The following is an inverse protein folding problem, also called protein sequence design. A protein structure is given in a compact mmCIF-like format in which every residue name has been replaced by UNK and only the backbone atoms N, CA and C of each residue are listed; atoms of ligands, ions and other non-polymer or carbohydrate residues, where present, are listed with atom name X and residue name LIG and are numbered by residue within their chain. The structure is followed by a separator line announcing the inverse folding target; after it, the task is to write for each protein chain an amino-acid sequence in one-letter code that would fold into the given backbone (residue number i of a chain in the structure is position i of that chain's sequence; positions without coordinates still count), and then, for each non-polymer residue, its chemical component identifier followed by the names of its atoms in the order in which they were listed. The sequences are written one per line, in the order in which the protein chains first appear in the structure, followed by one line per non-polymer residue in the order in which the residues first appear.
data_IF_453848062248
#
_entry.id   IF_453848062248
#
_cell.length_a   1.000
_cell.length_b   1.000
_cell.length_c   1.000
_cell.angle_alpha   90.00
_cell.angle_beta   90.00
_cell.angle_gamma   90.00
#
_symmetry.space_group_name_H-M   'P 1'
#
loop_
_entity.id
_entity.type
_entity.pdbx_description
1 polymer ?
#
# COMPACT_ATOMS: atom_id res chain seq x y z
N UNK A 1 17.35 7.86 29.50
CA UNK A 1 17.15 6.56 29.12
C UNK A 1 15.44 6.31 29.10
N UNK A 2 15.35 6.23 28.07
CA UNK A 2 13.42 5.60 27.86
C UNK A 2 13.50 4.96 26.68
N UNK A 3 14.04 3.65 26.59
CA UNK A 3 13.53 2.95 25.42
C UNK A 3 12.32 2.51 25.23
N UNK A 4 11.35 3.40 25.27
CA UNK A 4 10.13 3.08 25.20
C UNK A 4 9.80 2.10 23.50
N UNK A 5 10.18 0.70 23.41
CA UNK A 5 9.63 -0.19 22.49
C UNK A 5 8.40 -0.19 22.67
N UNK A 6 7.37 0.45 22.00
CA UNK A 6 5.99 0.32 22.01
C UNK A 6 5.70 -1.03 21.03
N UNK A 7 4.93 -2.02 21.65
CA UNK A 7 4.42 -3.39 21.01
C UNK A 7 4.16 -3.34 20.01
N UNK A 8 4.61 -3.84 19.16
CA UNK A 8 4.18 -3.33 17.69
C UNK A 8 3.26 -4.37 17.35
N UNK A 9 1.94 -3.24 16.26
CA UNK A 9 0.85 -3.32 16.50
C UNK A 9 0.89 -4.98 15.34
N UNK A 10 -0.15 -5.62 15.46
CA UNK A 10 -0.26 -6.16 14.56
C UNK A 10 -1.78 -6.32 13.55
N UNK A 11 -2.12 -6.80 12.67
CA UNK A 11 -3.10 -7.43 11.55
C UNK A 11 -3.50 -6.53 11.12
N UNK A 12 -5.18 -5.59 11.09
CA UNK A 12 -5.04 -4.50 9.96
C UNK A 12 -5.70 -3.94 10.23
N UNK A 13 -5.71 -2.96 11.38
CA UNK A 13 -6.16 -1.76 12.01
C UNK A 13 -6.65 -0.39 11.34
N UNK A 14 -5.40 -0.62 10.01
CA UNK A 14 -5.55 0.39 9.00
C UNK A 14 -6.01 0.58 7.91
N UNK A 15 -6.27 -0.55 7.85
CA UNK A 15 -6.75 -1.34 6.60
C UNK A 15 -7.76 -0.38 5.46
N UNK A 16 -8.30 0.34 6.23
CA UNK A 16 -9.38 1.33 5.37
C UNK A 16 -8.87 2.56 4.92
N UNK A 17 -7.58 3.04 5.97
CA UNK A 17 -6.51 4.06 5.33
C UNK A 17 -5.83 3.73 4.39
N UNK A 18 -5.67 2.77 4.53
CA UNK A 18 -4.53 2.08 3.00
C UNK A 18 -5.22 1.42 1.86
N UNK A 19 -6.75 1.24 2.21
CA UNK A 19 -7.62 1.48 0.60
C UNK A 19 -8.00 2.26 0.65
N UNK A 20 -8.14 3.77 0.80
CA UNK A 20 -7.75 5.06 0.74
C UNK A 20 -6.25 5.15 -0.14
N UNK A 21 -5.65 5.15 0.07
CA UNK A 21 -4.58 5.78 0.18
C UNK A 21 -4.15 4.66 -1.62
N UNK A 22 -4.33 4.01 -1.87
CA UNK A 22 -4.29 3.16 -2.73
C UNK A 22 -5.33 3.77 -3.84
N UNK A 23 -6.66 4.16 -3.39
CA UNK A 23 -7.71 4.71 -4.01
C UNK A 23 -7.21 5.85 -4.79
N UNK A 24 -6.47 7.21 -3.57
CA UNK A 24 -5.93 8.40 -4.07
C UNK A 24 -5.06 8.29 -4.89
N UNK A 25 -3.87 6.99 -5.09
CA UNK A 25 -2.69 6.93 -5.61
C UNK A 25 -3.09 6.56 -6.85
N UNK A 26 -3.73 5.93 -6.87
CA UNK A 26 -4.20 5.49 -8.79
C UNK A 26 -5.52 6.73 -9.26
N UNK A 27 -6.25 7.46 -8.60
CA UNK A 27 -6.55 8.05 -8.74
C UNK A 27 -5.84 10.09 -9.37
N UNK A 28 -4.31 9.66 -8.71
CA UNK A 28 -3.59 11.19 -8.89
C UNK A 28 -2.61 10.89 -9.90
N UNK A 29 -2.41 9.68 -10.35
CA UNK A 29 -1.34 9.14 -10.81
C UNK A 29 -1.83 8.90 -12.23
N UNK A 30 -3.39 8.27 -12.47
CA UNK A 30 -4.41 7.35 -13.61
C UNK A 30 -3.09 6.39 -13.43
N UNK A 31 -3.69 5.18 -14.17
CA UNK A 31 -3.81 4.18 -14.83
C UNK A 31 -2.33 3.94 -15.51
N UNK A 32 -2.15 4.63 -16.35
CA UNK A 32 -0.90 4.54 -17.59
C UNK A 32 0.24 4.77 -16.28
N UNK A 33 0.23 5.77 -15.87
CA UNK A 33 1.49 6.63 -15.09
C UNK A 33 1.71 5.17 -13.76
N UNK A 34 0.63 4.54 -13.06
CA UNK A 34 1.01 3.43 -12.09
C UNK A 34 1.63 2.44 -12.61
N UNK A 35 1.16 2.19 -14.40
CA UNK A 35 1.74 0.91 -14.90
C UNK A 35 3.13 1.20 -15.21
N UNK A 36 3.65 2.31 -15.27
CA UNK A 36 5.25 2.29 -15.46
C UNK A 36 5.94 2.28 -14.24
N UNK A 37 5.46 1.90 -12.98
CA UNK A 37 6.38 1.30 -11.67
C UNK A 37 5.96 -0.50 -11.94
N UNK A 38 6.02 -1.08 -12.60
CA UNK A 38 5.85 -2.47 -12.67
C UNK A 38 7.17 -3.30 -11.91
N UNK A 39 8.44 -2.48 -12.27
CA UNK A 39 9.58 -3.49 -11.66
C UNK A 39 9.55 -2.64 -10.19
N UNK A 40 9.90 -3.50 -8.86
CA UNK A 40 10.49 -2.70 -8.02
C UNK A 40 11.81 -2.53 -7.99
N UNK A 41 11.97 -1.84 -7.03
CA UNK A 41 13.70 -1.72 -6.88
C UNK A 41 14.58 -3.25 -6.70
N UNK A 42 15.53 -3.31 -7.54
CA UNK A 42 15.90 -4.38 -7.35
C UNK A 42 17.05 -4.99 -6.05
N UNK A 43 17.17 -5.79 -5.01
CA UNK A 43 17.68 -6.14 -4.23
C UNK A 43 19.36 -5.61 -4.13
N UNK A 44 19.77 -5.88 -5.93
CA UNK A 44 21.61 -5.01 -5.92
C UNK A 44 21.59 -4.06 -6.05
N UNK A 45 20.38 -3.22 -6.37
CA UNK A 45 20.34 -1.24 -6.23
C UNK A 45 20.77 -0.97 -4.90
N UNK A 46 20.21 -1.50 -3.88
CA UNK A 46 20.05 -1.32 -2.46
C UNK A 46 20.44 -2.24 -1.76
N UNK A 47 21.41 -3.17 -2.10
CA UNK A 47 22.28 -4.42 -1.19
C UNK A 47 23.56 -3.20 -0.55
N UNK A 48 23.61 -3.05 0.40
CA UNK A 48 24.72 -2.25 1.27
C UNK A 48 25.15 -2.94 2.62
N UNK A 49 26.31 -3.07 2.76
CA UNK A 49 26.73 -3.93 3.31
C UNK A 49 28.11 -2.85 3.97
N UNK A 50 29.10 -3.65 4.96
CA UNK A 50 30.30 -3.13 5.88
C UNK A 50 31.18 -2.33 4.73
N UNK A 51 31.42 -3.08 3.90
CA UNK A 51 33.05 -2.81 3.12
C UNK A 51 32.73 -1.53 1.73
N UNK A 52 31.67 -1.11 1.70
CA UNK A 52 31.37 0.57 0.97
C UNK A 52 31.53 1.28 2.07
N UNK A 53 32.24 2.20 1.84
CA UNK A 53 31.79 3.64 2.74
C UNK A 53 30.50 3.90 2.73
N UNK A 54 30.05 4.57 4.22
CA UNK A 54 28.99 4.65 4.27
C UNK A 54 27.93 6.16 3.85
N UNK A 55 28.82 7.09 3.33
CA UNK A 55 27.86 7.86 2.53
C UNK A 55 27.91 7.67 1.43
N UNK A 56 28.85 7.35 0.33
CA UNK A 56 28.75 7.18 -0.72
C UNK A 56 27.92 5.43 -0.98
N UNK A 57 27.22 4.85 -0.29
CA UNK A 57 26.52 3.67 -0.65
C UNK A 57 25.20 4.00 -0.02
N UNK A 58 24.87 5.40 1.09
CA UNK A 58 23.64 5.80 1.26
C UNK A 58 23.11 6.47 0.09
N UNK A 59 24.32 7.49 -0.54
CA UNK A 59 23.76 8.16 -1.43
C UNK A 59 23.17 7.32 -2.99
N UNK A 60 24.22 5.93 -3.34
CA UNK A 60 23.47 5.43 -4.77
C UNK A 60 22.62 5.09 -3.92
N UNK A 61 21.83 4.22 -2.52
CA UNK A 61 20.37 3.61 -2.62
C UNK A 61 19.81 4.82 -2.49
N UNK A 62 19.80 5.63 -2.00
CA UNK A 62 18.89 6.80 -2.37
C UNK A 62 18.77 7.14 -3.95
N UNK A 63 19.70 7.40 -5.04
CA UNK A 63 19.57 7.66 -6.12
C UNK A 63 18.93 6.27 -6.47
N UNK A 64 18.86 5.31 -6.20
CA UNK A 64 18.09 3.94 -6.90
C UNK A 64 16.71 4.40 -6.18
N UNK A 65 16.61 4.78 -5.45
CA UNK A 65 15.10 5.45 -4.65
C UNK A 65 14.70 6.78 -5.74
N UNK A 66 15.19 7.55 -6.13
CA UNK A 66 14.96 8.93 -7.02
C UNK A 66 14.68 8.39 -8.44
N UNK A 67 15.39 7.18 -8.77
CA UNK A 67 15.09 6.71 -10.09
C UNK A 67 13.95 5.74 -10.31
N UNK A 68 13.64 4.94 -9.60
CA UNK A 68 12.76 4.43 -9.02
C UNK A 68 11.35 5.14 -9.15
N UNK A 69 11.07 6.08 -8.47
CA UNK A 69 9.83 7.47 -8.41
C UNK A 69 10.13 7.94 -9.34
N UNK A 70 10.83 8.18 -10.52
CA UNK A 70 10.96 8.73 -11.99
C UNK A 70 11.30 10.40 -11.35
N UNK A 71 11.82 10.78 -10.35
CA UNK A 71 12.59 12.30 -10.03
C UNK A 71 12.76 12.91 -10.57
N UNK A 72 13.11 13.92 -10.34
CA UNK A 72 14.19 14.66 -11.04
C UNK A 72 15.40 14.42 -10.81
N UNK A 73 16.76 13.69 -11.59
CA UNK A 73 18.10 13.31 -11.03
C UNK A 73 18.79 14.65 -10.14
N UNK A 74 18.74 15.38 -9.39
CA UNK A 74 18.86 16.06 -8.52
C UNK A 74 20.34 15.13 -7.46
N UNK A 75 21.07 16.42 -7.04
CA UNK A 75 22.05 15.97 -6.12
C UNK A 75 21.05 15.55 -4.63
N UNK A 76 21.14 14.34 -4.29
CA UNK A 76 20.92 14.10 -3.03
C UNK A 76 22.03 13.69 -2.27
N UNK A 77 21.81 14.92 -0.89
CA UNK A 77 22.50 15.07 0.50
C UNK A 77 21.72 14.16 1.13
N UNK A 78 22.77 12.95 2.16
CA UNK A 78 22.44 12.51 3.00
C UNK A 78 23.43 12.56 4.32
N UNK A 79 22.93 13.39 5.60
CA UNK A 79 23.54 13.33 6.11
C UNK A 79 23.21 12.11 7.73
N UNK A 80 24.22 12.18 8.27
CA UNK A 80 23.87 10.98 9.82
C UNK A 80 23.70 12.32 11.06
N UNK A 81 22.92 11.87 12.02
CA UNK A 81 22.79 12.90 12.69
C UNK A 81 21.57 12.25 14.17
N UNK A 82 21.98 12.11 15.68
CA UNK A 82 21.32 11.49 16.55
C UNK A 82 19.73 12.20 16.52
N UNK A 83 19.09 11.72 16.30
CA UNK A 83 17.54 12.24 16.69
C UNK A 83 16.63 10.72 16.74
N UNK A 84 15.19 11.29 17.31
CA UNK A 84 14.43 10.53 17.64
C UNK A 84 13.68 9.95 16.21
N UNK A 85 13.61 10.69 15.15
CA UNK A 85 12.79 9.94 14.16
C UNK A 85 13.64 9.01 13.80
N UNK A 86 13.49 8.33 12.87
CA UNK A 86 14.51 7.23 12.04
C UNK A 86 15.05 8.27 10.99
N UNK A 87 14.30 9.24 10.48
CA UNK A 87 15.04 9.57 8.96
C UNK A 87 13.58 11.13 8.75
N UNK A 88 14.31 12.07 8.03
CA UNK A 88 13.88 13.43 8.03
C UNK A 88 13.98 13.85 6.30
N UNK A 89 13.10 14.09 5.53
CA UNK A 89 13.23 15.16 4.19
C UNK A 89 13.25 15.89 4.27
N UNK A 90 13.88 17.12 3.75
CA UNK A 90 13.62 18.74 2.94
C UNK A 90 12.59 18.28 1.73
N UNK A 91 11.64 19.05 1.88
CA UNK A 91 10.42 19.34 0.66
C UNK A 91 10.35 20.19 0.05
N UNK A 92 11.09 21.45 0.47
CA UNK A 92 11.33 22.57 -0.17
C UNK A 92 11.51 22.46 -1.42
N UNK A 93 11.78 23.41 -2.41
CA UNK A 93 12.66 23.01 -3.90
C UNK A 93 13.63 23.74 -3.93
N UNK A 94 14.49 22.89 -3.77
CA UNK A 94 15.78 23.28 -3.96
C UNK A 94 16.39 22.45 -5.07
N UNK A 95 17.61 22.50 -5.52
CA UNK A 95 18.28 21.83 -6.91
C UNK A 95 18.72 20.27 -5.98
N UNK A 96 18.40 20.09 -5.01
CA UNK A 96 19.06 18.53 -4.06
C UNK A 96 17.94 18.45 -2.99
N UNK A 97 18.26 17.49 -2.75
CA UNK A 97 17.33 16.69 -1.72
C UNK A 97 18.32 15.91 -0.22
N UNK A 98 17.74 16.75 0.42
CA UNK A 98 18.33 16.88 1.90
C UNK A 98 17.84 15.70 2.29
N UNK A 99 18.47 14.44 3.18
CA UNK A 99 17.93 13.55 3.67
C UNK A 99 18.67 13.36 5.05
N UNK A 100 17.95 13.43 6.32
CA UNK A 100 18.96 13.57 7.24
C UNK A 100 18.51 11.69 7.92
N UNK A 101 19.61 11.03 7.80
CA UNK A 101 19.34 9.68 8.68
C UNK A 101 19.73 9.80 10.05
N UNK A 102 18.92 9.05 11.20
CA UNK A 102 19.16 8.53 12.05
C UNK A 102 20.86 7.98 12.33
N UNK A 103 21.93 8.39 13.06
CA UNK A 103 23.17 7.98 13.69
C UNK A 103 22.88 6.14 13.85
N UNK A 104 22.00 5.53 14.10
CA UNK A 104 21.53 4.23 14.70
C UNK A 104 21.75 3.61 13.27
N UNK A 105 21.89 4.41 11.62
CA UNK A 105 22.05 3.55 11.02
C UNK A 105 23.11 3.27 10.09
N UNK A 106 24.52 3.90 11.10
CA UNK A 106 25.77 3.69 10.61
C UNK A 106 25.97 2.52 11.25
N UNK A 107 25.86 2.09 11.71
CA UNK A 107 25.65 0.12 12.22
C UNK A 107 24.40 -1.05 12.07
N UNK A 108 24.19 -0.28 11.14
CA UNK A 108 22.14 -1.01 10.50
C UNK A 108 21.71 -0.99 8.81
N UNK A 109 23.24 -0.98 8.16
CA UNK A 109 23.37 -0.11 6.83
C UNK A 109 22.07 -1.09 5.95
N UNK A 110 21.87 -2.35 6.65
CA UNK A 110 20.47 -2.78 6.01
C UNK A 110 18.82 -2.14 5.76
N UNK A 111 19.22 -1.60 6.97
CA UNK A 111 17.74 -0.72 7.47
C UNK A 111 17.80 0.60 6.49
N UNK A 112 18.90 1.20 5.93
CA UNK A 112 19.04 3.10 5.03
C UNK A 112 17.86 2.49 4.12
N UNK A 113 17.61 1.52 3.44
CA UNK A 113 16.84 1.48 2.22
C UNK A 113 15.83 1.51 2.52
N UNK A 114 15.45 1.10 3.55
CA UNK A 114 13.86 1.34 4.18
C UNK A 114 13.62 2.51 4.27
N UNK A 115 14.24 3.49 5.25
CA UNK A 115 14.27 4.53 5.68
C UNK A 115 14.33 5.68 4.58
N UNK A 116 15.57 5.23 3.70
CA UNK A 116 15.12 6.10 2.15
C UNK A 116 14.14 5.83 1.29
N UNK A 117 13.31 4.83 1.31
CA UNK A 117 12.43 4.47 0.48
C UNK A 117 11.21 5.44 1.54
N UNK A 118 11.38 5.64 2.46
CA UNK A 118 10.08 6.12 3.13
C UNK A 118 10.09 7.57 3.13
N UNK A 119 11.54 7.78 2.93
CA UNK A 119 11.26 9.49 3.16
C UNK A 119 11.77 9.81 2.00
N UNK A 120 12.32 9.06 0.49
CA UNK A 120 11.90 10.04 -0.75
C UNK A 120 10.89 9.56 -1.12
N UNK A 121 9.52 8.94 -0.59
CA UNK A 121 8.76 8.65 -1.06
C UNK A 121 7.26 9.92 -0.46
N UNK A 122 8.02 10.88 0.59
CA UNK A 122 7.18 11.96 1.02
C UNK A 122 7.55 13.05 0.08
N UNK A 123 9.22 13.09 -0.72
CA UNK A 123 9.57 14.08 -1.55
C UNK A 123 8.19 13.68 -2.68
N UNK A 124 7.99 12.23 -3.00
CA UNK A 124 6.97 12.08 -4.42
C UNK A 124 5.47 12.64 -4.07
N UNK A 125 5.51 12.47 -3.24
CA UNK A 125 4.00 12.73 -2.69
C UNK A 125 3.98 14.24 -2.73
N UNK A 126 4.95 14.98 -2.44
CA UNK A 126 4.40 16.37 -1.81
C UNK A 126 4.72 17.06 -3.46
N UNK A 127 5.76 16.46 -4.06
CA UNK A 127 5.52 17.23 -5.93
C UNK A 127 4.18 16.56 -6.10
N UNK A 128 3.81 15.46 -6.14
CA UNK A 128 2.29 15.23 -6.35
C UNK A 128 1.18 16.24 -5.97
N UNK A 129 1.57 16.96 -4.85
CA UNK A 129 0.54 17.94 -4.12
C UNK A 129 -1.00 16.58 -3.42
N UNK A 130 -0.27 15.27 -2.85
CA UNK A 130 -0.85 14.11 -2.55
C UNK A 130 -0.67 13.84 -0.92
N UNK A 131 -1.99 14.36 -0.11
CA UNK A 131 -1.44 14.27 1.48
C UNK A 131 -2.80 14.07 1.47
N UNK A 132 -2.86 12.95 3.02
CA UNK A 132 -4.03 12.93 3.41
C UNK A 132 -4.05 13.94 4.83
N UNK A 133 -5.27 14.32 5.70
CA UNK A 133 -5.69 15.59 6.51
C UNK A 133 -4.91 14.34 8.22
N UNK A 134 -3.87 15.32 8.57
CA UNK A 134 -3.44 14.87 9.73
C UNK A 134 -2.15 13.89 9.16
N UNK A 135 -0.47 13.99 10.43
CA UNK A 135 0.18 13.21 10.39
C UNK A 135 -0.04 11.56 10.10
N UNK A 136 -1.12 11.00 10.90
CA UNK A 136 -0.96 9.64 11.04
C UNK A 136 -1.30 9.16 9.81
N UNK A 137 -2.36 9.63 9.00
CA UNK A 137 -2.81 9.17 8.27
C UNK A 137 -2.13 9.22 6.66
N UNK A 138 -1.31 10.63 6.85
CA UNK A 138 -0.59 10.57 5.98
C UNK A 138 0.67 10.40 5.78
N UNK A 139 1.78 9.57 6.57
CA UNK A 139 2.18 8.38 7.02
C UNK A 139 1.80 7.24 6.65
N UNK A 140 0.49 6.71 6.87
CA UNK A 140 -0.13 5.55 6.07
C UNK A 140 -0.06 5.76 4.51
N UNK A 141 -0.47 6.80 3.93
CA UNK A 141 -0.23 7.27 2.24
C UNK A 141 1.14 6.72 1.96
N UNK A 142 1.95 7.60 2.96
CA UNK A 142 3.55 7.54 2.63
C UNK A 142 4.27 6.26 2.38
N UNK A 143 3.81 5.10 3.58
CA UNK A 143 3.93 4.05 3.29
C UNK A 143 3.03 2.90 1.70
N UNK A 144 2.30 2.81 2.43
CA UNK A 144 1.07 2.28 0.84
C UNK A 144 1.85 2.69 -0.24
N UNK A 145 2.07 4.28 -0.53
CA UNK A 145 2.66 4.22 -1.90
C UNK A 145 4.03 3.80 -2.10
N UNK A 146 4.88 3.91 -0.90
CA UNK A 146 6.30 3.39 -1.11
C UNK A 146 6.05 1.71 -1.38
N UNK A 147 5.00 1.60 -0.66
CA UNK A 147 4.95 0.01 -1.26
C UNK A 147 4.59 -0.41 -2.14
N UNK A 148 3.48 0.42 -2.93
CA UNK A 148 2.85 0.00 -4.28
C UNK A 148 3.44 0.35 -5.02
N UNK A 149 4.63 1.41 -5.58
CA UNK A 149 5.24 2.15 -6.23
C UNK A 149 6.65 1.24 -6.69
N UNK A 150 7.19 -0.04 -5.79
CA UNK A 150 7.43 -0.55 -5.97
C UNK A 150 9.19 -1.05 -4.72
N UNK A 151 8.79 0.25 -3.83
CA UNK A 151 9.99 0.09 -2.55
C UNK A 151 9.51 -0.10 -1.73
N UNK A 152 8.38 -0.90 -1.41
CA UNK A 152 7.86 -1.46 0.08
C UNK A 152 8.36 -2.88 0.90
N UNK A 153 9.27 -3.54 -0.32
CA UNK A 153 9.43 -4.89 0.15
C UNK A 153 10.99 -4.59 1.27
N UNK A 154 11.26 -3.42 0.97
CA UNK A 154 12.79 -3.23 2.16
C UNK A 154 12.43 -2.93 3.56
N UNK A 155 10.49 -1.87 3.58
CA UNK A 155 9.94 -1.72 4.56
C UNK A 155 9.69 -2.73 5.48
N UNK A 156 9.00 -3.83 4.62
CA UNK A 156 8.53 -4.93 5.11
C UNK A 156 10.38 -5.55 6.04
N UNK A 157 11.07 -5.96 4.99
CA UNK A 157 12.15 -6.87 5.06
C UNK A 157 13.05 -6.34 6.23
N UNK A 158 13.09 -4.37 6.67
CA UNK A 158 13.33 -4.34 7.49
C UNK A 158 12.92 -4.34 9.15
N UNK A 159 11.18 -5.28 8.79
CA UNK A 159 11.16 -5.00 10.53
C UNK A 159 11.47 -6.27 11.39
N UNK A 160 11.67 -5.86 12.39
CA UNK A 160 12.32 -6.93 13.14
C UNK A 160 11.24 -6.42 14.81
N UNK A 161 11.04 -8.33 15.37
CA UNK A 161 10.97 -8.51 16.34
C UNK A 161 12.05 -9.47 17.51
N UNK A 162 12.50 -8.55 18.28
CA UNK A 162 13.23 -8.75 19.84
C UNK A 162 12.93 -8.62 19.97
N UNK A 163 12.25 -8.71 21.33
CA UNK A 163 11.69 -8.82 22.95
C UNK A 163 11.54 -7.00 22.87
N UNK A 164 12.99 -6.97 23.62
CA UNK A 164 12.43 -5.33 24.12
C UNK A 164 13.51 -4.60 23.05
N UNK A 165 13.90 -4.74 21.42
CA UNK A 165 14.56 -4.51 21.02
C UNK A 165 13.62 -4.37 19.61
N UNK A 166 12.53 -4.15 19.05
CA UNK A 166 11.64 -4.30 18.79
C UNK A 166 11.54 -2.88 17.55
N UNK A 167 11.96 -2.90 16.16
CA UNK A 167 12.45 -1.49 15.13
C UNK A 167 11.34 -2.13 14.53
N UNK A 168 10.62 -1.31 14.13
CA UNK A 168 9.91 -1.01 13.06
C UNK A 168 9.78 0.52 12.47
N UNK A 169 10.01 0.06 10.91
CA UNK A 169 10.29 1.47 10.47
C UNK A 169 8.82 1.76 9.29
N UNK A 170 7.95 2.93 9.53
CA UNK A 170 7.26 2.81 8.78
C UNK A 170 5.80 2.69 9.75
N UNK A 171 4.63 3.33 8.95
CA UNK A 171 3.26 3.32 10.09
C UNK A 171 2.40 2.18 10.19
N UNK A 172 2.55 1.43 8.99
CA UNK A 172 1.81 0.10 8.49
C UNK A 172 2.30 -1.16 9.49
N UNK A 173 0.83 -1.48 10.08
CA UNK A 173 1.65 -3.01 10.64
C UNK A 173 2.12 -4.03 9.25
N UNK A 174 3.06 -5.04 9.87
CA UNK A 174 3.98 -6.24 8.68
C UNK A 174 2.38 -6.84 8.42
N UNK A 175 1.61 -7.06 8.55
CA UNK A 175 0.54 -8.09 7.63
C UNK A 175 -0.42 -6.81 6.98
N UNK A 176 -0.33 -5.33 6.96
CA UNK A 176 -0.96 -4.28 6.06
C UNK A 176 0.08 -4.45 4.75
N UNK A 177 1.36 -3.97 5.06
CA UNK A 177 2.39 -3.96 4.13
C UNK A 177 2.20 -5.02 3.28
N UNK A 178 2.51 -6.36 3.72
CA UNK A 178 2.03 -7.66 3.02
C UNK A 178 0.58 -7.44 2.14
N UNK A 179 -0.52 -7.16 3.00
CA UNK A 179 -1.42 -6.61 1.73
C UNK A 179 -0.89 -5.64 0.60
N UNK A 180 -0.64 -4.66 0.79
CA UNK A 180 -0.16 -3.85 -0.35
C UNK A 180 0.67 -4.48 -1.10
N UNK A 181 1.78 -4.79 -0.92
CA UNK A 181 2.73 -6.10 -1.86
C UNK A 181 1.86 -7.32 -2.52
N UNK A 182 0.96 -7.61 -1.71
CA UNK A 182 0.26 -8.90 -2.26
C UNK A 182 -0.71 -8.02 -3.45
N UNK A 183 -1.36 -6.83 -2.95
CA UNK A 183 -2.09 -6.09 -4.45
C UNK A 183 -1.32 -6.09 -5.44
N UNK A 184 -0.02 -5.00 -5.11
CA UNK A 184 1.05 -4.87 -5.87
C UNK A 184 1.12 -6.22 -7.14
N UNK A 185 1.64 -7.31 -6.44
CA UNK A 185 2.17 -8.35 -7.26
C UNK A 185 1.06 -9.34 -7.92
N UNK A 186 0.02 -8.79 -7.56
CA UNK A 186 -1.19 -9.00 -8.56
C UNK A 186 -1.57 -8.04 -9.60
N UNK A 187 -1.17 -6.90 -9.07
CA UNK A 187 -1.44 -5.96 -10.20
C UNK A 187 -0.35 -5.94 -11.43
N UNK A 188 0.91 -6.04 -10.89
CA UNK A 188 2.16 -6.31 -12.10
C UNK A 188 2.61 -7.74 -12.37
N UNK A 189 2.11 -8.86 -11.89
CA UNK A 189 2.72 -9.92 -11.68
C UNK A 189 4.17 -10.36 -11.37
N UNK A 190 4.42 -9.44 -10.49
CA UNK A 190 5.51 -9.46 -9.86
C UNK A 190 5.42 -10.24 -7.92
N UNK A 191 6.67 -10.95 -7.85
CA UNK A 191 6.86 -11.78 -7.00
C UNK A 191 7.25 -11.24 -5.58
N UNK A 192 7.45 -10.17 -4.80
CA UNK A 192 8.62 -10.44 -3.98
C UNK A 192 8.98 -10.94 -2.46
N UNK A 193 7.86 -12.16 -2.70
CA UNK A 193 8.45 -13.47 -1.65
C UNK A 193 10.33 -13.38 -1.90
N UNK A 194 11.28 -13.65 -3.00
CA UNK A 194 12.41 -14.23 -3.35
C UNK A 194 13.41 -13.04 -2.28
N UNK A 195 12.95 -11.70 -2.06
CA UNK A 195 13.57 -10.50 -1.62
C UNK A 195 13.59 -10.56 -0.02
N UNK A 196 13.22 -11.17 0.34
CA UNK A 196 12.76 -11.37 1.97
C UNK A 196 13.94 -11.88 2.55
N UNK A 197 14.67 -11.73 3.72
CA UNK A 197 15.55 -12.48 4.10
C UNK A 197 14.98 -12.43 5.49
N UNK A 198 13.98 -12.42 6.17
CA UNK A 198 13.47 -12.46 7.65
C UNK A 198 12.33 -13.41 7.10
N UNK A 199 11.98 -14.35 8.17
CA UNK A 199 10.87 -15.16 8.22
C UNK A 199 9.60 -14.08 8.80
N UNK A 200 9.89 -13.04 9.52
CA UNK A 200 8.75 -12.12 9.54
C UNK A 200 8.12 -11.14 8.17
N UNK A 201 8.93 -10.86 7.37
CA UNK A 201 8.92 -10.37 6.33
C UNK A 201 7.71 -11.22 5.74
N UNK A 202 8.47 -12.70 5.66
CA UNK A 202 7.50 -13.74 4.68
C UNK A 202 5.86 -14.23 5.51
N UNK A 203 5.99 -14.01 6.97
CA UNK A 203 4.74 -14.74 7.31
C UNK A 203 3.83 -13.07 7.06
N UNK A 204 4.50 -12.41 7.19
CA UNK A 204 3.43 -10.64 6.94
C UNK A 204 2.82 -11.02 5.54
N UNK A 205 3.16 -10.67 4.62
CA UNK A 205 3.39 -11.09 3.28
C UNK A 205 2.47 -12.21 2.95
N UNK A 206 2.43 -13.51 3.82
CA UNK A 206 1.36 -14.91 3.14
C UNK A 206 -0.02 -14.23 3.98
N UNK A 207 0.12 -13.93 5.07
CA UNK A 207 -1.34 -12.99 5.64
C UNK A 207 -1.75 -12.50 5.05
N UNK A 208 -0.85 -11.26 4.50
CA UNK A 208 -1.24 -10.10 3.39
C UNK A 208 -2.28 -10.20 2.54
N UNK A 209 -1.23 -11.10 2.23
CA UNK A 209 -1.56 -12.24 0.61
C UNK A 209 -3.30 -13.14 0.59
N UNK A 210 -2.97 -13.55 1.88
CA UNK A 210 -4.69 -14.17 2.45
C UNK A 210 -5.59 -12.88 2.23
N UNK A 211 -5.35 -12.21 2.98
CA UNK A 211 -6.15 -10.51 3.27
C UNK A 211 -6.65 -10.12 1.56
N UNK A 212 -5.58 -9.99 1.03
CA UNK A 212 -5.96 -9.02 -0.39
C UNK A 212 -6.49 -10.54 -1.48
N UNK A 213 -6.61 -11.69 -1.41
CA UNK A 213 -7.37 -12.51 -2.22
C UNK A 213 -9.06 -12.66 -1.30
N UNK A 214 -9.35 -12.67 -0.20
CA UNK A 214 -10.46 -11.97 0.34
C UNK A 214 -11.13 -11.09 -0.43
N UNK A 215 -10.73 -9.86 -0.78
CA UNK A 215 -10.99 -8.74 -1.46
C UNK A 215 -11.69 -9.31 -2.66
N UNK A 216 -11.35 -10.35 -3.62
CA UNK A 216 -11.70 -10.50 -4.82
C UNK A 216 -12.67 -11.79 -4.69
N UNK A 217 -13.05 -12.61 -3.63
CA UNK A 217 -14.30 -13.53 -2.49
C UNK A 217 -15.04 -12.37 -2.27
N UNK A 218 -15.85 -11.27 -2.24
CA UNK A 218 -16.87 -10.24 -2.26
C UNK A 218 -17.77 -9.92 -3.31
N UNK A 219 -19.26 -10.19 -3.02
CA UNK A 219 -20.14 -10.18 -3.82
C UNK A 219 -19.77 -9.27 -4.37
N UNK A 220 -20.31 -8.66 -5.71
CA UNK A 220 -20.63 -8.90 -6.46
C UNK A 220 -19.73 -10.36 -7.14
N UNK A 221 -18.58 -10.54 -7.33
CA UNK A 221 -17.59 -10.85 -7.74
C UNK A 221 -17.61 -12.23 -7.83
N UNK A 222 -17.50 -12.77 -8.79
CA UNK A 222 -17.74 -14.08 -9.20
C UNK A 222 -17.21 -15.49 -8.37
N UNK A 223 -16.19 -14.95 -7.86
CA UNK A 223 -15.26 -16.05 -6.67
C UNK A 223 -16.00 -16.15 -5.56
N UNK A 224 -17.11 -14.97 -5.40
CA UNK A 224 -17.97 -15.00 -3.68
C UNK A 224 -18.37 -16.22 -3.39
N UNK A 225 -17.75 -17.22 -2.42
CA UNK A 225 -18.09 -17.88 -1.53
C UNK A 225 -19.78 -18.42 -1.10
N UNK A 226 -20.25 -19.22 -1.18
CA UNK A 226 -21.63 -19.77 -1.12
C UNK A 226 -22.51 -19.03 0.02
N UNK A 227 -21.68 -19.02 1.10
CA UNK A 227 -22.25 -18.33 2.34
C UNK A 227 -22.86 -16.65 1.93
N UNK A 228 -21.75 -16.54 1.39
CA UNK A 228 -21.84 -14.76 0.76
C UNK A 228 -22.63 -14.42 -0.09
N UNK A 229 -22.71 -15.30 -1.18
CA UNK A 229 -24.06 -15.49 -1.89
C UNK A 229 -25.48 -15.65 -1.56
N UNK A 230 -25.44 -16.31 -0.46
CA UNK A 230 -26.64 -16.52 0.28
C UNK A 230 -27.12 -15.03 0.88
N UNK A 231 -26.34 -14.35 0.97
CA UNK A 231 -26.39 -13.18 2.04
C UNK A 231 -26.87 -11.93 1.10
N UNK A 232 -25.84 -11.92 -0.52
CA UNK A 232 -25.94 -11.45 -1.58
C UNK A 232 -27.63 -11.46 -1.76
N UNK A 233 -27.79 -12.55 -2.03
CA UNK A 233 -29.27 -13.03 -2.86
C UNK A 233 -30.44 -11.98 -2.02
N UNK A 234 -30.65 -12.86 -0.42
CA UNK A 234 -31.41 -12.22 0.69
C UNK A 234 -31.46 -10.66 0.29
N UNK A 235 -30.71 -10.06 0.79
CA UNK A 235 -29.90 -8.23 0.33
C UNK A 235 -30.65 -7.64 -0.70
N UNK A 236 -29.96 -8.72 -2.23
CA UNK A 236 -30.92 -8.35 -3.32
C UNK A 236 -32.14 -8.30 -3.21
N UNK A 237 -33.23 -9.53 -2.94
CA UNK A 237 -34.82 -9.12 -2.45
C UNK A 237 -35.18 -8.24 -1.76
N UNK A 238 -34.30 -7.93 -1.11
CA UNK A 238 -34.68 -6.97 0.05
C UNK A 238 -34.68 -5.90 -0.76
N UNK A 239 -33.75 -5.05 -1.57
CA UNK A 239 -33.64 -3.85 -2.33
C UNK A 239 -34.99 -4.21 -3.11
N UNK A 240 -35.75 -4.73 -3.82
CA UNK A 240 -36.42 -5.41 -5.07
C UNK A 240 -37.98 -4.73 -3.97
N UNK A 241 -38.03 -5.30 -2.64
CA UNK A 241 -39.38 -5.02 -2.30
C UNK A 241 -39.73 -3.40 -1.86
N UNK A 242 -40.57 -2.80 -2.93
CA UNK A 242 -40.86 -1.52 -2.83
C UNK A 242 -41.42 -1.04 -1.35
N UNK A 243 -41.88 -1.99 -0.49
CA UNK A 243 -42.41 -1.33 0.96
C UNK A 243 -41.20 -1.51 1.88
N UNK A 244 -40.54 -1.44 1.24
CA UNK A 244 -38.94 -0.69 2.00
C UNK A 244 -37.97 0.16 1.35
N UNK A 245 -38.70 1.01 0.09
CA UNK A 245 -37.75 1.77 -0.41
C UNK A 245 -37.28 2.81 0.33
N UNK A 246 -38.38 3.24 1.61
CA UNK A 246 -37.88 4.58 2.55
C UNK A 246 -36.76 3.96 3.06
N UNK A 247 -36.06 2.70 3.37
CA UNK A 247 -35.59 2.45 4.28
C UNK A 247 -34.02 2.29 3.63
N UNK A 248 -33.00 3.33 4.32
CA UNK A 248 -31.63 2.74 3.98
C UNK A 248 -30.86 1.73 3.54
N UNK A 249 -30.65 1.40 2.16
CA UNK A 249 -29.80 0.09 1.90
C UNK A 249 -29.51 -0.27 2.84
N UNK A 250 -29.63 -1.67 2.96
CA UNK A 250 -28.95 -2.90 4.42
C UNK A 250 -27.42 -2.58 3.33
N UNK A 251 -26.19 -1.61 4.09
CA UNK A 251 -25.26 -1.52 3.58
C UNK A 251 -24.55 -3.38 3.75
N UNK A 252 -24.52 -4.43 2.71
CA UNK A 252 -23.80 -5.12 3.03
C UNK A 252 -22.24 -5.09 3.20
N UNK A 253 -21.30 -5.53 3.78
CA UNK A 253 -20.07 -5.34 3.87
C UNK A 253 -19.30 -5.19 2.60
N UNK A 254 -19.00 -4.29 1.72
CA UNK A 254 -18.45 -4.11 0.85
C UNK A 254 -19.75 -4.08 -0.79
N UNK A 255 -20.79 -3.97 -0.33
CA UNK A 255 -21.90 -3.65 -1.54
C UNK A 255 -23.04 -2.78 -1.13
N UNK A 256 -23.51 -2.12 -2.22
CA UNK A 256 -25.03 -1.83 -1.87
C UNK A 256 -25.63 -1.29 -3.29
N UNK A 257 -26.76 -2.10 -2.95
CA UNK A 257 -28.09 -1.54 -4.08
C UNK A 257 -28.51 -0.92 -4.31
N UNK A 258 -29.01 -0.49 -5.71
CA UNK A 258 -29.50 0.96 -5.79
C UNK A 258 -30.44 1.08 -6.85
N UNK A 259 -31.53 1.54 -6.51
CA UNK A 259 -32.32 1.85 -7.32
C UNK A 259 -33.68 0.89 -7.47
N UNK A 260 -34.64 1.54 -7.60
CA UNK A 260 -35.61 0.22 -7.79
C UNK A 260 -35.56 -0.13 -9.17
N UNK A 261 -35.55 0.26 -10.35
CA UNK A 261 -35.65 -0.52 -11.67
C UNK A 261 -35.12 0.71 -12.32
N UNK A 262 -34.00 0.30 -13.60
CA UNK A 262 -33.68 -1.49 -13.31
C UNK A 262 -32.43 -1.32 -11.88
N UNK A 263 -32.43 -2.46 -11.10
CA UNK A 263 -31.83 -2.64 -9.98
C UNK A 263 -30.27 -2.60 -10.18
N UNK A 264 -29.25 -1.68 -9.42
CA UNK A 264 -27.85 -1.93 -9.72
C UNK A 264 -26.95 -2.20 -8.34
N UNK A 265 -25.85 -2.70 -8.48
CA UNK A 265 -25.36 -2.41 -7.21
C UNK A 265 -23.50 -1.85 -7.79
N UNK A 266 -23.37 -1.36 -6.22
CA UNK A 266 -22.10 -0.74 -6.45
C UNK A 266 -21.52 -1.40 -4.99
N UNK A 267 -20.04 -1.43 -5.83
CA UNK A 267 -19.01 -2.30 -4.93
C UNK A 267 -17.92 -1.59 -5.09
N UNK A 268 -16.57 -2.22 -4.21
CA UNK A 268 -15.56 -1.40 -4.25
C UNK A 268 -14.53 -2.31 -5.19
N UNK A 269 -14.09 -1.68 -6.46
CA UNK A 269 -12.46 -2.61 -7.17
C UNK A 269 -11.30 -3.29 -6.56
N UNK A 270 -11.30 -4.53 -6.18
CA UNK A 270 -10.47 -5.50 -5.98
C UNK A 270 -9.10 -4.76 -5.85
N UNK A 271 -9.15 -4.14 -6.88
CA UNK A 271 -7.42 -3.86 -7.08
C UNK A 271 -7.16 -2.57 -6.56
N UNK A 272 -7.87 -1.27 -6.89
CA UNK A 272 -8.05 0.35 -6.82
C UNK A 272 -9.04 0.56 -5.55
N UNK A 273 -9.98 0.12 -5.21
CA UNK A 273 -11.07 0.26 -4.46
C UNK A 273 -11.83 1.57 -4.68
N UNK A 274 -11.58 2.06 -6.31
CA UNK A 274 -12.68 2.69 -6.91
C UNK A 274 -14.24 1.77 -6.62
N UNK A 275 -15.16 2.61 -6.70
CA UNK A 275 -16.60 2.65 -6.43
C UNK A 275 -16.66 2.29 -7.80
N UNK A 276 -17.09 0.44 -7.97
CA UNK A 276 -17.67 -0.23 -9.42
C UNK A 276 -19.48 -0.06 -9.11
N UNK A 277 -19.89 0.43 -10.34
CA UNK A 277 -21.47 0.02 -10.56
C UNK A 277 -22.01 -0.43 -11.31
N UNK A 278 -22.55 -1.50 -11.25
CA UNK A 278 -23.11 -2.50 -12.88
C UNK A 278 -24.58 -2.63 -12.41
N UNK A 279 -25.17 -3.36 -13.41
CA UNK A 279 -26.68 -3.59 -13.71
C UNK A 279 -26.67 -5.02 -13.11
N UNK A 280 -27.77 -5.40 -12.40
CA UNK A 280 -28.18 -6.67 -11.59
C UNK A 280 -29.05 -7.27 -12.53
N UNK A 281 -28.08 -8.59 -13.20
CA UNK A 281 -28.56 -9.34 -14.08
C UNK A 281 -28.25 -10.45 -14.32
N UNK A 282 -27.49 -11.09 -13.52
CA UNK A 282 -26.65 -12.50 -13.77
C UNK A 282 -24.99 -11.86 -13.97
N UNK A 283 -24.75 -12.94 -14.52
CA UNK A 283 -23.07 -12.95 -15.04
C UNK A 283 -22.92 -11.55 -16.17
N UNK A 284 -21.57 -10.92 -15.69
CA UNK A 284 -21.02 -9.99 -16.41
C UNK A 284 -19.63 -9.89 -16.30
N UNK A 285 -19.55 -8.95 -17.27
CA UNK A 285 -18.10 -8.89 -16.82
C UNK A 285 -17.91 -7.28 -16.68
N UNK A 286 -17.02 -6.55 -16.00
CA UNK A 286 -16.72 -5.05 -15.58
C UNK A 286 -15.95 -4.63 -15.72
N UNK A 287 -15.19 -3.83 -16.06
CA UNK A 287 -13.81 -2.90 -16.50
C UNK A 287 -14.05 -1.61 -15.13
N UNK A 288 -12.97 -1.70 -14.52
CA UNK A 288 -12.91 -0.75 -13.78
C UNK A 288 -12.35 0.40 -14.44
N UNK A 289 -12.99 1.48 -14.71
CA UNK A 289 -12.78 2.84 -14.76
C UNK A 289 -11.37 3.35 -14.23
N UNK A 290 -10.98 3.73 -13.24
CA UNK A 290 -9.59 4.01 -12.57
C UNK A 290 -8.58 2.68 -13.04
N UNK A 291 -8.33 1.37 -12.44
CA UNK A 291 -7.18 1.11 -13.04
C UNK A 291 -7.70 -0.16 -13.75
N UNK A 292 -8.64 -0.20 -14.25
CA UNK A 292 -8.99 -0.78 -16.00
C UNK A 292 -8.74 -2.02 -15.77
N UNK A 293 -8.69 -2.99 -14.63
CA UNK A 293 -8.83 -4.35 -14.32
C UNK A 293 -10.40 -4.87 -14.29
N UNK A 294 -10.38 -5.92 -15.48
CA UNK A 294 -11.61 -6.15 -15.59
C UNK A 294 -11.89 -7.83 -14.75
N UNK A 295 -12.98 -7.89 -14.33
CA UNK A 295 -13.80 -7.99 -13.01
C UNK A 295 -14.75 -9.23 -13.30
N UNK A 296 -14.87 -10.52 -13.17
CA UNK A 296 -16.33 -11.54 -13.67
C UNK A 296 -17.25 -11.14 -12.17
N UNK A 297 -18.30 -10.98 -12.63
CA UNK A 297 -19.23 -10.41 -11.55
C UNK A 297 -20.40 -11.58 -12.05
N UNK A 298 -21.06 -11.87 -11.00
CA UNK A 298 -22.27 -12.72 -11.13
C UNK A 298 -23.55 -12.08 -10.07
N UNK A 299 -24.55 -10.97 -10.63
CA UNK A 299 -25.17 -10.52 -10.21
C UNK A 299 -26.68 -10.15 -9.84
#
# INVERSE_FOLDING_TARGET
MTTGGREIEHGYPHLDTVRAAVHALFKRLSYDTVSTFGTSVLPVDVAFDETEDLHLGAQRVARAMVRQLHLPDARVVITFREMEHAANVELTAGPEYFIELNERFTKHRKDIGAALAHEVMHVYLHRLDLAFPGTRDNEILTDTAAAYLGAGWLLLDAYREHGPFSQKLGYLTPEEFGYVLAKRARFFGEDPAPWFTSPQAYDAYTAGAARARQDLRRPPLADAGWAARLRYAKDRRAAQDPRRADRPPAAGEGYAFEGPSPLRVSFPCPACHQRIRVPVRGRLQARCGLCKTLLDCDT
#
